data_IF_108692238588
#
_entry.id   IF_108692238588
#
_cell.length_a   1.000
_cell.length_b   1.000
_cell.length_c   1.000
_cell.angle_alpha   90.00
_cell.angle_beta   90.00
_cell.angle_gamma   90.00
#
_symmetry.space_group_name_H-M   'P 1'
#
loop_
_entity.id
_entity.type
_entity.pdbx_description
1 polymer ?
#
# COMPACT_ATOMS: atom_id res chain seq x y z
N UNK A 1 -23.54 5.45 -20.76
CA UNK A 1 -23.21 5.47 -19.36
C UNK A 1 -21.74 4.98 -19.84
N UNK A 2 -20.50 5.16 -19.33
CA UNK A 2 -19.07 5.02 -19.58
C UNK A 2 -19.05 3.80 -18.59
N UNK A 3 -18.50 2.26 -19.29
CA UNK A 3 -18.31 1.58 -18.47
C UNK A 3 -16.75 1.45 -18.19
N UNK A 4 -16.94 2.15 -17.33
CA UNK A 4 -15.22 2.29 -16.68
C UNK A 4 -14.59 1.38 -15.81
N UNK A 5 -14.06 0.48 -16.31
CA UNK A 5 -13.15 -0.49 -15.37
C UNK A 5 -11.84 -0.50 -14.99
N UNK A 6 -11.46 -0.68 -13.35
CA UNK A 6 -10.49 -0.54 -13.43
C UNK A 6 -9.21 -1.45 -13.89
N UNK A 7 -8.17 -0.47 -14.11
CA UNK A 7 -7.07 -1.64 -14.69
C UNK A 7 -6.54 -2.50 -13.80
N UNK A 8 -5.46 -3.71 -14.60
CA UNK A 8 -5.12 -4.70 -13.96
C UNK A 8 -4.39 -4.75 -12.65
N UNK A 9 -4.91 -5.31 -11.36
CA UNK A 9 -3.96 -5.38 -10.24
C UNK A 9 -2.33 -5.89 -10.31
N UNK A 10 -1.58 -5.54 -9.29
CA UNK A 10 -0.27 -6.02 -9.47
C UNK A 10 -0.56 -8.02 -8.72
N UNK A 11 0.10 -8.54 -9.27
CA UNK A 11 -0.02 -9.82 -8.69
C UNK A 11 0.38 -10.13 -6.85
N UNK A 12 -0.91 -10.83 -6.10
CA UNK A 12 -1.25 -10.54 -4.98
C UNK A 12 -1.63 -9.24 -3.97
N UNK A 13 -2.39 -8.41 -5.12
CA UNK A 13 -3.17 -7.22 -4.42
C UNK A 13 -4.56 -7.58 -5.29
N UNK A 14 -4.92 -8.64 -6.39
CA UNK A 14 -6.44 -8.78 -7.21
C UNK A 14 -7.83 -8.32 -6.06
N UNK A 15 -7.67 -8.92 -4.42
CA UNK A 15 -8.77 -8.71 -3.65
C UNK A 15 -8.67 -7.43 -3.58
N UNK A 16 -8.15 -6.54 -3.81
CA UNK A 16 -8.23 -4.64 -3.81
C UNK A 16 -9.65 -4.69 -4.01
N UNK A 17 -10.34 -3.71 -3.26
CA UNK A 17 -11.32 -3.20 -3.96
C UNK A 17 -11.55 -1.70 -4.08
N UNK A 18 -11.72 -1.51 -5.70
CA UNK A 18 -11.30 -0.46 -6.22
C UNK A 18 -12.88 0.12 -6.63
N UNK A 19 -13.03 1.51 -6.27
CA UNK A 19 -13.94 2.18 -6.60
C UNK A 19 -13.34 3.38 -7.37
N UNK A 20 -14.65 3.65 -8.41
CA UNK A 20 -14.29 5.42 -9.31
C UNK A 20 -14.68 6.22 -8.27
N UNK A 21 -13.27 7.34 -8.09
CA UNK A 21 -13.86 8.07 -7.64
C UNK A 21 -13.82 9.96 -8.22
N UNK A 22 -15.14 10.14 -8.17
CA UNK A 22 -15.60 11.53 -9.28
C UNK A 22 -14.67 12.69 -8.82
N UNK A 23 -14.40 12.70 -7.53
CA UNK A 23 -13.71 14.23 -7.06
C UNK A 23 -12.35 14.07 -7.74
N UNK A 24 -11.65 12.96 -7.79
CA UNK A 24 -10.09 12.42 -8.37
C UNK A 24 -10.03 12.17 -9.70
N UNK A 25 -11.04 11.77 -10.02
CA UNK A 25 -11.61 11.31 -11.54
C UNK A 25 -10.38 10.21 -11.69
N UNK A 26 -10.23 9.26 -10.85
CA UNK A 26 -9.54 8.20 -10.87
C UNK A 26 -10.06 7.06 -9.72
N UNK A 27 -9.89 5.81 -10.00
CA UNK A 27 -9.76 4.66 -9.11
C UNK A 27 -9.14 4.89 -8.02
N UNK A 28 -10.01 4.41 -6.90
CA UNK A 28 -9.49 5.12 -5.65
C UNK A 28 -9.34 3.38 -5.14
N UNK A 29 -8.56 3.43 -3.95
CA UNK A 29 -8.55 2.14 -2.71
C UNK A 29 -8.50 2.73 -1.60
N UNK A 30 -9.06 2.11 -0.56
CA UNK A 30 -9.07 2.05 0.78
C UNK A 30 -8.24 1.32 1.51
N UNK A 31 -7.09 1.52 2.07
CA UNK A 31 -6.27 0.75 2.89
C UNK A 31 -6.75 1.00 4.23
N UNK A 32 -7.29 -0.15 4.51
CA UNK A 32 -7.08 -0.49 5.69
C UNK A 32 -6.27 -0.60 6.72
N UNK A 33 -6.61 -0.49 7.86
CA UNK A 33 -5.66 -0.74 9.31
C UNK A 33 -5.30 -2.58 9.17
N UNK A 34 -3.77 -2.21 8.81
CA UNK A 34 -3.41 -4.02 8.94
C UNK A 34 -3.27 -4.42 7.42
N UNK A 35 -3.62 -3.37 6.49
CA UNK A 35 -3.87 -3.71 5.29
C UNK A 35 -2.44 -3.21 4.30
N UNK A 36 -2.09 -3.46 3.50
CA UNK A 36 -0.82 -3.12 2.10
C UNK A 36 -1.60 -3.37 0.96
N UNK A 37 -0.95 -2.11 0.09
CA UNK A 37 -1.30 -2.23 -1.25
C UNK A 37 -0.38 -1.22 -2.37
N UNK A 38 0.03 -1.98 -2.97
CA UNK A 38 1.15 -1.35 -4.36
C UNK A 38 0.07 -1.18 -5.75
N UNK A 39 0.22 -0.48 -6.27
CA UNK A 39 0.09 -0.19 -7.63
C UNK A 39 1.19 0.33 -8.73
N UNK A 40 0.98 0.27 -9.92
CA UNK A 40 1.31 0.71 -11.32
C UNK A 40 0.95 1.89 -11.75
N UNK A 41 -0.42 2.27 -11.70
CA UNK A 41 -1.40 2.94 -12.29
C UNK A 41 -1.86 4.26 -11.20
N UNK A 42 -1.87 5.22 -12.09
CA UNK A 42 -2.68 6.35 -11.85
C UNK A 42 -3.91 6.19 -11.15
N UNK A 43 -3.69 6.16 -9.76
CA UNK A 43 -5.21 5.18 -8.70
C UNK A 43 -4.50 5.85 -7.59
N UNK A 44 -5.78 6.44 -6.46
CA UNK A 44 -5.88 7.42 -5.67
C UNK A 44 -5.89 6.10 -4.26
N UNK A 45 -5.05 6.03 -3.50
CA UNK A 45 -5.02 5.74 -2.27
C UNK A 45 -5.26 6.44 -1.11
N UNK A 46 -6.58 5.76 -0.31
CA UNK A 46 -6.62 6.68 0.72
C UNK A 46 -6.75 5.94 1.86
N UNK A 47 -6.84 6.12 3.37
CA UNK A 47 -6.71 5.54 4.33
C UNK A 47 -7.38 7.05 5.60
N UNK A 48 -8.39 6.46 6.74
CA UNK A 48 -8.24 7.15 7.72
C UNK A 48 -7.63 6.61 8.76
N UNK A 49 -7.00 7.80 9.85
CA UNK A 49 -5.82 7.89 10.76
C UNK A 49 -6.25 8.43 11.85
N UNK A 50 -6.31 7.90 12.90
CA UNK A 50 -5.78 8.16 14.46
C UNK A 50 -4.48 7.89 14.88
N UNK A 51 -4.18 7.41 16.00
CA UNK A 51 -3.27 6.92 16.26
C UNK A 51 -2.13 5.79 15.58
N UNK A 52 -2.82 5.67 14.57
CA UNK A 52 -1.89 4.90 13.46
C UNK A 52 -1.30 5.44 12.73
N UNK A 53 -0.20 4.46 11.94
CA UNK A 53 0.64 5.06 10.86
C UNK A 53 0.35 4.66 9.09
N UNK A 54 0.68 5.19 8.77
CA UNK A 54 0.34 5.05 6.94
C UNK A 54 2.14 5.39 6.58
N UNK A 55 2.71 4.22 5.84
CA UNK A 55 4.14 5.12 5.14
C UNK A 55 3.39 5.22 3.57
N UNK A 56 3.52 5.87 2.94
CA UNK A 56 3.49 5.86 1.52
C UNK A 56 4.64 5.95 0.60
N UNK A 57 5.04 5.08 -0.25
CA UNK A 57 6.26 4.79 -1.10
C UNK A 57 6.41 4.77 -2.68
N UNK A 58 7.39 5.88 -3.08
CA UNK A 58 6.72 5.58 -4.55
C UNK A 58 8.38 5.48 -5.43
N UNK A 59 8.24 4.68 -5.97
CA UNK A 59 9.61 5.18 -6.91
C UNK A 59 9.02 6.18 -8.40
N UNK A 60 9.49 7.94 -8.49
CA UNK A 60 8.69 8.42 -9.66
C UNK A 60 9.52 7.92 -10.80
N UNK A 61 10.58 7.09 -10.82
CA UNK A 61 10.67 6.72 -12.60
C UNK A 61 9.67 6.14 -13.06
N UNK A 62 9.71 4.71 -12.23
CA UNK A 62 8.64 3.51 -12.94
C UNK A 62 7.34 3.90 -12.65
N UNK A 63 6.66 4.55 -11.71
CA UNK A 63 5.41 5.22 -11.45
C UNK A 63 4.85 3.64 -10.48
N UNK A 64 5.78 3.03 -10.08
CA UNK A 64 5.31 2.54 -8.82
C UNK A 64 5.12 3.10 -7.54
N UNK A 65 3.94 2.83 -6.66
CA UNK A 65 4.17 3.54 -5.16
C UNK A 65 2.76 2.37 -4.63
N UNK A 66 2.67 2.49 -3.49
CA UNK A 66 1.86 1.86 -2.65
C UNK A 66 1.88 2.57 -1.10
N UNK A 67 0.94 2.05 -0.06
CA UNK A 67 0.57 3.08 1.22
C UNK A 67 0.37 1.25 1.87
N UNK A 68 0.71 1.31 3.31
CA UNK A 68 0.74 0.73 4.46
C UNK A 68 -0.27 1.29 5.24
N UNK A 69 -0.78 0.51 6.33
CA UNK A 69 -1.36 0.92 7.56
C UNK A 69 -1.23 -0.27 8.77
N UNK A 70 -0.49 0.50 9.50
CA UNK A 70 0.30 -0.50 10.92
C UNK A 70 -0.23 0.18 12.01
N UNK A 71 -0.13 -0.30 13.32
CA UNK A 71 -0.77 0.04 14.22
C UNK A 71 -0.02 0.50 15.45
N UNK A 72 1.20 -0.83 15.06
CA UNK A 72 2.12 -0.96 16.32
C UNK A 72 3.37 -0.99 16.03
N UNK A 73 4.68 -0.48 16.50
CA UNK A 73 5.67 -0.13 15.70
C UNK A 73 6.64 -1.25 15.23
N UNK A 74 6.67 -2.60 16.21
CA UNK A 74 7.20 -3.62 16.41
C UNK A 74 6.53 -4.89 17.01
N UNK A 75 6.55 -6.58 15.74
CA UNK A 75 6.27 -7.10 16.41
C UNK A 75 6.79 -8.37 17.16
N UNK A 76 6.24 -9.67 17.84
CA UNK A 76 7.66 -10.35 18.43
C UNK A 76 8.52 -10.96 17.40
N UNK A 77 9.34 -10.71 17.88
CA UNK A 77 10.77 -11.28 16.99
C UNK A 77 10.73 -12.62 16.42
N UNK A 78 10.35 -12.84 15.08
CA UNK A 78 10.88 -14.46 13.98
C UNK A 78 10.62 -15.14 14.97
N UNK A 79 9.31 -16.00 14.70
CA UNK A 79 9.33 -17.81 14.54
C UNK A 79 7.91 -17.84 13.94
N UNK A 80 6.79 -17.48 14.36
CA UNK A 80 5.83 -17.63 14.37
C UNK A 80 4.50 -16.21 13.73
N UNK A 81 4.05 -16.67 12.50
CA UNK A 81 2.89 -16.12 12.05
C UNK A 81 3.32 -15.73 10.46
N UNK A 82 2.69 -16.30 9.56
CA UNK A 82 2.52 -16.49 8.43
C UNK A 82 1.17 -15.69 8.27
N UNK A 83 0.52 -15.07 9.30
CA UNK A 83 -0.75 -14.58 9.55
C UNK A 83 -0.83 -12.73 8.94
N UNK A 84 -2.57 -13.20 8.34
CA UNK A 84 -2.62 -11.71 7.60
C UNK A 84 -2.40 -10.85 8.39
N UNK A 85 -2.47 -10.81 9.91
CA UNK A 85 -2.20 -10.00 10.82
C UNK A 85 -0.70 -9.21 10.77
N UNK A 86 -0.10 -9.94 10.27
CA UNK A 86 1.76 -9.31 10.25
C UNK A 86 1.98 -7.77 10.18
N UNK A 87 0.85 -7.13 8.88
CA UNK A 87 0.70 -6.37 8.71
C UNK A 87 0.15 -4.99 9.26
N UNK A 88 0.13 -5.73 10.87
CA UNK A 88 -0.20 -4.48 11.71
C UNK A 88 0.98 -3.97 12.59
N UNK A 89 2.24 -4.79 12.75
CA UNK A 89 3.81 -3.84 13.12
C UNK A 89 4.40 -3.34 11.83
N UNK A 90 4.71 -2.26 12.12
CA UNK A 90 5.08 -1.24 11.48
C UNK A 90 6.77 -2.09 10.47
N UNK A 91 7.53 -2.83 11.18
CA UNK A 91 8.55 -3.41 11.09
C UNK A 91 8.21 -4.49 9.71
N UNK A 92 6.90 -5.15 9.90
CA UNK A 92 6.61 -6.29 8.48
C UNK A 92 5.95 -5.27 7.58
N UNK A 93 5.47 -4.07 8.07
CA UNK A 93 4.13 -3.63 7.19
C UNK A 93 5.05 -3.06 6.04
N UNK A 94 6.28 -2.00 6.85
CA UNK A 94 7.34 -1.70 5.54
C UNK A 94 8.32 -2.39 4.75
N UNK A 95 8.69 -3.95 5.16
CA UNK A 95 9.43 -4.74 4.72
C UNK A 95 8.33 -5.20 3.34
N UNK A 96 6.78 -5.90 3.88
CA UNK A 96 6.13 -6.01 2.74
C UNK A 96 6.23 -4.52 1.34
N UNK A 97 5.90 -3.41 1.95
CA UNK A 97 5.62 -2.38 1.01
C UNK A 97 6.65 -2.11 -0.04
N UNK A 98 7.90 -2.33 0.71
CA UNK A 98 9.23 -2.52 0.30
C UNK A 98 9.69 -3.25 -0.86
N UNK A 99 9.40 -4.69 -0.30
CA UNK A 99 9.68 -5.74 -1.02
C UNK A 99 8.60 -5.67 -2.16
N UNK A 100 7.46 -5.22 -2.55
CA UNK A 100 6.39 -5.65 -3.03
C UNK A 100 6.94 -4.67 -4.52
N UNK A 101 7.18 -3.09 -3.99
CA UNK A 101 7.70 -2.26 -4.98
C UNK A 101 9.06 -3.14 -5.49
N UNK A 102 10.14 -3.42 -4.58
CA UNK A 102 10.64 -3.78 -5.71
C UNK A 102 10.75 -5.11 -6.58
N UNK A 103 10.22 -6.06 -6.01
CA UNK A 103 9.37 -6.80 -7.02
C UNK A 103 8.83 -7.37 -8.23
N UNK A 104 8.29 -5.92 -8.38
CA UNK A 104 7.39 -5.37 -9.26
C UNK A 104 8.77 -4.38 -10.15
N UNK A 105 9.25 -4.48 -9.98
CA UNK A 105 11.00 -3.92 -10.95
C UNK A 105 11.14 -2.09 -10.51
N UNK A 106 10.61 -1.72 -8.93
CA UNK A 106 11.36 -0.71 -8.56
C UNK A 106 12.19 -0.20 -7.91
N UNK A 107 13.30 0.76 -8.12
CA UNK A 107 14.79 0.11 -7.77
C UNK A 107 14.85 1.32 -6.07
N UNK A 108 15.36 0.77 -5.05
CA UNK A 108 15.65 1.07 -4.14
C UNK A 108 15.82 2.81 -3.67
N UNK A 109 17.17 2.48 -4.33
CA UNK A 109 17.63 4.19 -4.84
C UNK A 109 17.40 5.15 -5.18
N UNK A 110 15.46 5.04 -5.95
CA UNK A 110 14.79 6.06 -6.01
C UNK A 110 13.81 6.11 -5.43
N UNK A 111 13.07 5.05 -4.22
CA UNK A 111 12.66 5.40 -3.36
C UNK A 111 12.16 6.76 -2.65
N UNK A 112 11.20 7.24 -3.03
CA UNK A 112 10.43 7.94 -2.24
C UNK A 112 9.92 7.93 -0.71
N UNK A 113 9.89 8.09 0.87
CA UNK A 113 9.00 8.19 1.55
C UNK A 113 8.09 9.21 1.84
N UNK A 114 7.09 8.68 2.17
CA UNK A 114 5.98 10.03 3.17
C UNK A 114 5.38 9.60 4.11
N UNK A 115 5.38 9.58 5.56
CA UNK A 115 4.65 9.09 6.69
C UNK A 115 3.24 10.01 7.31
N UNK A 116 2.68 9.41 7.58
CA UNK A 116 1.42 10.29 8.01
C UNK A 116 0.74 9.20 9.65
N UNK A 117 0.24 10.21 10.16
CA UNK A 117 -0.39 9.80 11.31
C UNK A 117 0.28 9.75 12.99
N UNK A 118 0.06 9.25 13.96
CA UNK A 118 0.98 9.31 15.20
C UNK A 118 0.00 10.02 16.12
#
# INVERSE_FOLDING_TARGET
>A
MNDRRPPPTLPGFEGASRVWDSRHERFSVKVGAGQCYVSSHDEVLSTVLGSCIAACIHDPRSGLGGMNHFMLPSGPGSSTRVDSEANRYGNFAMETLINAILKNGGRRERLVAKVFGG
#
